data_IF_241403261765
#
_entry.id   IF_241403261765
#
_cell.length_a   1.000
_cell.length_b   1.000
_cell.length_c   1.000
_cell.angle_alpha   90.00
_cell.angle_beta   90.00
_cell.angle_gamma   90.00
#
_symmetry.space_group_name_H-M   'P 1'
#
loop_
_entity.id
_entity.type
_entity.pdbx_description
1 polymer ?
#
# COMPACT_ATOMS: atom_id res chain seq x y z
N UNK A 1 17.03 21.63 -3.72
CA UNK A 1 15.33 20.84 -3.73
C UNK A 1 15.54 19.60 -4.16
N UNK A 2 15.44 18.11 -3.29
CA UNK A 2 15.49 17.24 -3.55
C UNK A 2 14.12 16.32 -4.68
N UNK A 3 14.62 16.13 -5.82
CA UNK A 3 13.53 15.63 -6.48
C UNK A 3 12.73 14.69 -5.54
N UNK A 4 11.73 14.33 -5.26
CA UNK A 4 10.69 13.58 -4.59
C UNK A 4 10.85 12.31 -6.32
N UNK A 5 11.56 11.18 -6.23
CA UNK A 5 11.07 9.78 -6.88
C UNK A 5 10.15 9.59 -7.02
N UNK A 6 9.26 8.73 -8.88
CA UNK A 6 8.42 8.31 -8.26
C UNK A 6 8.09 7.34 -7.73
N UNK A 7 9.37 6.74 -7.48
CA UNK A 7 9.18 5.25 -6.49
C UNK A 7 9.35 5.67 -5.28
N UNK A 8 9.70 6.71 -4.72
CA UNK A 8 9.59 7.26 -3.05
C UNK A 8 7.67 7.41 -3.01
N UNK A 9 7.15 8.07 -3.91
CA UNK A 9 5.86 8.65 -3.96
C UNK A 9 4.70 7.15 -3.74
N UNK A 10 5.25 5.88 -4.54
CA UNK A 10 5.10 4.86 -4.32
C UNK A 10 5.00 4.04 -3.15
N UNK A 11 6.67 3.66 -3.16
CA UNK A 11 6.38 3.52 -1.42
C UNK A 11 5.80 3.81 -0.39
N UNK A 12 5.36 5.40 -0.13
CA UNK A 12 4.88 5.96 0.68
C UNK A 12 3.66 5.15 0.39
N UNK A 13 2.59 5.59 -0.59
CA UNK A 13 1.51 5.29 -1.29
C UNK A 13 1.13 3.57 -0.44
N UNK A 14 2.28 2.56 -0.57
CA UNK A 14 1.90 1.39 -0.19
C UNK A 14 1.94 1.44 1.33
N UNK A 15 3.14 1.81 1.93
CA UNK A 15 3.12 1.74 3.57
C UNK A 15 1.69 2.67 4.36
N UNK A 16 1.14 3.43 3.63
CA UNK A 16 -0.23 4.31 3.88
C UNK A 16 -1.21 3.77 3.68
N UNK A 17 -1.46 2.82 2.74
CA UNK A 17 -2.50 1.75 2.75
C UNK A 17 -2.70 0.66 3.36
N UNK A 18 -1.37 0.07 3.61
CA UNK A 18 -1.22 -0.72 4.65
C UNK A 18 -1.39 -0.83 6.09
N UNK A 19 -0.69 0.46 6.66
CA UNK A 19 -1.04 1.10 7.72
C UNK A 19 -2.74 1.01 7.96
N UNK A 20 -3.65 1.48 7.27
CA UNK A 20 -4.66 2.12 6.80
C UNK A 20 -5.66 0.62 7.26
N UNK A 21 -5.23 -0.36 5.98
CA UNK A 21 -6.30 -1.95 5.72
C UNK A 21 -5.60 -2.62 7.17
N UNK A 22 -4.66 -2.38 7.99
CA UNK A 22 -4.37 -3.12 9.36
C UNK A 22 -5.31 -2.60 10.61
N UNK A 23 -5.33 -1.00 10.63
CA UNK A 23 -6.09 -0.18 11.48
C UNK A 23 -7.90 -0.78 11.41
N UNK A 24 -8.26 -0.92 10.07
CA UNK A 24 -9.48 -1.07 9.87
C UNK A 24 -9.85 -2.61 9.82
N UNK A 25 -9.07 -3.32 9.54
CA UNK A 25 -9.07 -5.02 9.66
C UNK A 25 -8.59 -5.83 10.92
N UNK A 26 -7.37 -5.11 11.29
CA UNK A 26 -6.70 -5.72 12.51
C UNK A 26 -5.46 -6.49 11.43
N UNK A 27 -4.25 -7.00 12.25
CA UNK A 27 -3.20 -7.46 11.40
C UNK A 27 -3.65 -8.77 10.77
N UNK A 28 -4.02 -9.67 12.21
CA UNK A 28 -4.19 -11.40 11.63
C UNK A 28 -5.63 -11.43 10.30
N UNK A 29 -6.35 -10.54 9.90
CA UNK A 29 -7.23 -10.19 8.95
C UNK A 29 -6.93 -9.48 7.76
N UNK A 30 -5.89 -9.33 7.64
CA UNK A 30 -4.98 -7.76 6.82
C UNK A 30 -4.59 -8.71 5.43
N UNK A 31 -4.86 -8.92 4.47
CA UNK A 31 -3.88 -10.07 2.86
C UNK A 31 -3.64 -8.75 2.12
N UNK A 32 -2.88 -9.16 1.26
CA UNK A 32 -1.77 -8.57 0.53
C UNK A 32 -2.71 -8.32 -0.72
N UNK A 33 -3.84 -8.78 -0.96
CA UNK A 33 -5.32 -7.97 -1.90
C UNK A 33 -5.86 -7.36 -1.13
N UNK A 34 -6.25 -7.12 -0.07
CA UNK A 34 -7.04 -6.01 0.45
C UNK A 34 -6.34 -4.90 0.32
N UNK A 35 -4.54 -4.96 0.38
CA UNK A 35 -4.08 -4.00 0.74
C UNK A 35 -3.63 -3.57 -0.82
N UNK A 36 -3.86 -4.50 -1.77
CA UNK A 36 -3.93 -4.11 -3.11
C UNK A 36 -4.97 -3.37 -3.44
N UNK A 37 -6.71 -4.04 -3.24
CA UNK A 37 -7.49 -3.08 -3.85
C UNK A 37 -7.21 -1.66 -3.16
N UNK A 38 -7.17 -1.38 -1.82
CA UNK A 38 -7.17 -0.15 -0.88
C UNK A 38 -5.77 1.02 -1.88
N UNK A 39 -4.87 0.26 -1.97
CA UNK A 39 -3.70 1.14 -2.65
C UNK A 39 -4.23 1.33 -3.93
N UNK A 40 -5.27 0.86 -4.94
CA UNK A 40 -5.57 1.46 -6.18
C UNK A 40 -4.29 0.78 -7.32
N UNK A 41 -3.73 -0.18 -6.48
CA UNK A 41 -2.38 -1.09 -6.82
C UNK A 41 -3.23 -2.12 -8.15
N UNK A 42 -2.68 -2.20 -9.12
CA UNK A 42 -3.09 -3.40 -10.09
C UNK A 42 -2.29 -4.49 -9.27
N UNK A 43 -3.30 -5.60 -9.54
CA UNK A 43 -2.68 -6.72 -9.06
C UNK A 43 -1.10 -7.49 -9.25
N UNK A 44 -0.97 -7.26 -10.65
CA UNK A 44 0.89 -7.31 -11.26
C UNK A 44 2.18 -6.65 -10.43
N UNK A 45 1.58 -5.66 -9.74
CA UNK A 45 2.52 -4.86 -8.55
C UNK A 45 2.66 -4.94 -7.10
N UNK A 46 1.86 -6.20 -6.88
CA UNK A 46 2.24 -6.97 -5.89
C UNK A 46 2.33 -8.56 -5.73
N UNK A 47 2.46 -8.81 -6.95
CA UNK A 47 3.32 -10.59 -7.18
C UNK A 47 4.46 -10.41 -7.23
#
# INVERSE_FOLDING_TARGET
MRRVEPEDIRRRQLIEATIETMAEAGFSATTLASIGQRAKLSPGLIA
#
